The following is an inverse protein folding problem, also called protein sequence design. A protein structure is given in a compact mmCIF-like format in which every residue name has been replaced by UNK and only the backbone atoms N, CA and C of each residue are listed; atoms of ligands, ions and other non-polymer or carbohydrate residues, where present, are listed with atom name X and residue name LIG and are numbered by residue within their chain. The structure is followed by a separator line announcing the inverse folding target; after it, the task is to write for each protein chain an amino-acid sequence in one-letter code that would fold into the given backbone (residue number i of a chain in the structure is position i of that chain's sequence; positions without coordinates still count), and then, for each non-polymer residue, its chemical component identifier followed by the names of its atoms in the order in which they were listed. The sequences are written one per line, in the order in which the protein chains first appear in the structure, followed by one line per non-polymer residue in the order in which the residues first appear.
data_IF_955322963863
#
_entry.id   IF_955322963863
#
_cell.length_a   1.000
_cell.length_b   1.000
_cell.length_c   1.000
_cell.angle_alpha   90.00
_cell.angle_beta   90.00
_cell.angle_gamma   90.00
#
_symmetry.space_group_name_H-M   'P 1'
#
loop_
_entity.id
_entity.type
_entity.pdbx_description
1 polymer ?
#
# COMPACT_ATOMS: atom_id res chain seq x y z
N UNK A 1 -7.45 -5.48 -24.48
CA UNK A 1 -7.61 -6.56 -23.49
C UNK A 1 -8.10 -6.72 -22.58
N UNK A 2 -8.49 -5.38 -21.79
CA UNK A 2 -9.25 -5.53 -20.68
C UNK A 2 -11.32 -5.54 -21.17
N UNK A 3 -11.31 -4.81 -22.00
CA UNK A 3 -12.96 -4.49 -22.68
C UNK A 3 -13.24 -5.92 -22.88
N UNK A 4 -12.41 -6.75 -23.23
CA UNK A 4 -13.16 -8.43 -23.42
C UNK A 4 -13.39 -9.30 -22.66
N UNK A 5 -12.10 -8.71 -21.45
CA UNK A 5 -12.87 -9.57 -20.09
C UNK A 5 -14.12 -9.37 -19.30
N UNK A 6 -14.13 -7.85 -19.45
CA UNK A 6 -15.61 -6.90 -18.97
C UNK A 6 -16.41 -8.00 -19.56
N UNK A 7 -16.49 -8.11 -21.34
CA UNK A 7 -17.57 -8.53 -21.28
C UNK A 7 -18.06 -9.91 -21.31
N UNK A 8 -16.76 -11.19 -21.25
CA UNK A 8 -16.53 -12.24 -20.91
C UNK A 8 -17.33 -12.57 -19.87
N UNK A 9 -16.94 -11.89 -18.59
CA UNK A 9 -17.17 -12.04 -17.00
C UNK A 9 -17.96 -11.24 -16.62
N UNK A 10 -18.82 -10.35 -17.27
CA UNK A 10 -19.95 -9.67 -17.10
C UNK A 10 -21.33 -9.64 -17.41
N UNK A 11 -22.46 -9.22 -17.23
CA UNK A 11 -23.34 -9.31 -18.12
C UNK A 11 -23.77 -7.98 -18.48
N UNK A 12 -22.72 -7.16 -18.74
CA UNK A 12 -22.59 -5.47 -18.91
C UNK A 12 -22.82 -5.73 -20.37
N UNK A 13 -24.04 -4.73 -21.17
CA UNK A 13 -24.47 -4.85 -22.41
C UNK A 13 -23.53 -3.80 -23.66
N UNK A 14 -22.71 -2.96 -22.84
CA UNK A 14 -22.26 -1.97 -23.33
C UNK A 14 -21.18 -1.04 -22.10
N UNK A 15 -19.90 -0.74 -22.64
CA UNK A 15 -19.00 -0.22 -21.42
C UNK A 15 -18.28 1.17 -22.24
N UNK A 16 -18.53 2.31 -20.98
CA UNK A 16 -18.04 3.35 -21.29
C UNK A 16 -16.56 3.84 -21.12
N UNK A 17 -15.60 4.46 -21.63
CA UNK A 17 -14.25 4.52 -21.39
C UNK A 17 -14.13 6.20 -21.73
N UNK A 18 -13.11 6.36 -21.01
CA UNK A 18 -12.60 8.03 -20.69
C UNK A 18 -10.94 7.66 -20.48
N UNK A 19 -10.36 8.30 -21.12
CA UNK A 19 -9.06 8.51 -21.05
C UNK A 19 -8.77 10.14 -19.98
N UNK A 20 -7.48 9.53 -18.87
CA UNK A 20 -7.70 10.90 -17.83
C UNK A 20 -5.68 11.21 -17.41
N UNK A 21 -5.48 11.99 -18.00
CA UNK A 21 -4.03 12.65 -17.09
C UNK A 21 -4.14 12.16 -15.95
N UNK A 22 -2.92 11.56 -15.27
CA UNK A 22 -2.77 10.97 -14.27
C UNK A 22 -1.43 12.00 -13.53
N UNK A 23 -1.68 12.28 -12.28
CA UNK A 23 -0.47 12.66 -11.47
C UNK A 23 -0.17 11.74 -10.41
N UNK A 24 1.35 11.31 -10.37
CA UNK A 24 1.40 10.53 -9.43
C UNK A 24 2.84 11.14 -8.58
N UNK A 25 2.74 10.64 -7.46
CA UNK A 25 4.33 10.89 -6.51
C UNK A 25 5.04 9.87 -7.40
N UNK A 26 6.45 10.27 -7.27
CA UNK A 26 7.83 9.06 -6.98
C UNK A 26 7.32 8.03 -6.17
N UNK A 27 7.93 6.95 -6.44
CA UNK A 27 7.85 5.84 -5.60
C UNK A 27 9.01 4.92 -5.14
N UNK A 28 9.76 4.83 -4.27
CA UNK A 28 10.83 4.25 -3.66
C UNK A 28 10.13 3.20 -2.50
N UNK A 29 10.90 1.91 -2.56
CA UNK A 29 11.06 1.25 -1.20
C UNK A 29 12.25 1.42 0.08
N UNK A 30 11.82 1.36 1.14
CA UNK A 30 12.70 1.50 1.81
C UNK A 30 12.02 0.32 3.32
N UNK A 31 13.44 0.20 4.35
CA UNK A 31 12.90 -0.96 4.96
C UNK A 31 13.83 -0.49 6.90
N UNK A 32 12.86 -0.75 7.44
CA UNK A 32 13.29 -0.79 9.07
C UNK A 32 13.14 -1.66 9.55
N UNK A 33 14.35 -1.87 10.57
CA UNK A 33 14.43 -3.01 11.45
C UNK A 33 13.45 -2.70 12.75
N UNK A 34 12.63 -3.43 13.36
CA UNK A 34 11.89 -3.72 14.21
C UNK A 34 11.86 -4.93 15.12
N UNK A 35 12.29 -4.41 16.00
CA UNK A 35 12.31 -5.88 17.14
C UNK A 35 12.88 -7.64 16.31
N UNK A 36 13.63 -7.42 15.60
CA UNK A 36 14.39 -8.05 14.74
C UNK A 36 13.43 -8.28 13.46
N UNK A 37 12.52 -8.12 12.90
CA UNK A 37 11.68 -8.19 12.07
C UNK A 37 12.17 -6.91 11.16
N UNK A 38 12.00 -7.31 9.57
CA UNK A 38 12.10 -5.86 8.83
C UNK A 38 10.74 -5.51 8.33
N UNK A 39 10.73 -4.16 8.38
CA UNK A 39 9.34 -3.74 7.88
C UNK A 39 9.74 -2.73 6.78
N UNK A 40 9.39 -3.05 5.60
CA UNK A 40 9.16 -2.70 4.07
C UNK A 40 7.86 -1.54 4.04
N UNK A 41 8.33 -0.20 4.09
CA UNK A 41 7.68 1.27 3.65
C UNK A 41 7.66 1.62 1.92
N UNK A 42 6.48 2.34 1.74
CA UNK A 42 6.73 2.84 0.34
C UNK A 42 6.96 4.59 0.92
N UNK A 43 8.49 5.21 0.77
CA UNK A 43 8.42 6.34 0.28
C UNK A 43 7.53 6.72 -0.87
N UNK A 44 6.84 7.95 -0.66
CA UNK A 44 6.18 8.69 -1.77
C UNK A 44 6.66 9.94 -1.71
N UNK A 45 6.93 10.47 -2.92
CA UNK A 45 7.83 12.20 -3.20
C UNK A 45 7.09 13.04 -4.68
N UNK A 46 6.95 14.13 -4.61
CA UNK A 46 6.90 14.70 -5.53
C UNK A 46 5.75 16.28 -5.03
N UNK A 47 5.42 16.99 -6.15
CA UNK A 47 4.48 18.15 -5.54
C UNK A 47 4.75 18.71 -4.52
N UNK A 48 5.71 19.00 -3.85
CA UNK A 48 6.02 19.24 -1.96
C UNK A 48 5.90 18.61 -1.43
N UNK A 49 5.22 17.11 -1.41
CA UNK A 49 5.17 16.53 -0.39
C UNK A 49 5.64 15.12 -0.53
N UNK A 50 6.10 14.95 0.77
CA UNK A 50 6.36 13.17 1.14
C UNK A 50 5.78 12.63 2.02
N UNK A 51 5.60 11.56 1.80
CA UNK A 51 5.09 10.36 2.59
C UNK A 51 5.64 9.16 2.96
N UNK A 52 5.70 8.21 4.06
CA UNK A 52 5.38 7.08 4.06
C UNK A 52 4.44 6.51 4.36
N UNK A 53 4.74 5.16 3.95
CA UNK A 53 3.95 4.27 4.77
C UNK A 53 3.86 2.96 4.38
N UNK A 54 4.18 2.27 5.76
CA UNK A 54 4.29 0.50 5.88
C UNK A 54 3.54 -0.19 4.35
N UNK A 55 4.26 -1.16 4.35
CA UNK A 55 3.92 -2.48 3.44
C UNK A 55 2.86 -3.37 4.30
N UNK A 56 1.74 -3.47 3.82
CA UNK A 56 0.77 -3.79 4.67
C UNK A 56 0.94 -5.83 4.49
N UNK A 57 1.44 -6.06 3.82
CA UNK A 57 2.31 -7.66 3.97
C UNK A 57 3.55 -7.88 4.86
N UNK A 58 4.21 -6.98 5.05
CA UNK A 58 5.07 -6.86 6.00
C UNK A 58 4.36 -6.42 7.39
N UNK A 59 3.48 -5.66 7.50
CA UNK A 59 2.95 -5.54 8.56
C UNK A 59 1.82 -6.81 9.19
N UNK A 60 1.01 -7.29 8.05
CA UNK A 60 0.61 -8.74 8.25
C UNK A 60 1.21 -9.85 8.80
N UNK A 61 2.64 -9.96 8.35
CA UNK A 61 3.50 -11.05 8.70
C UNK A 61 3.77 -10.79 10.12
N UNK A 62 4.18 -9.90 10.58
CA UNK A 62 4.49 -9.43 12.05
C UNK A 62 3.73 -9.64 12.78
N UNK A 63 2.24 -9.13 12.35
CA UNK A 63 1.15 -8.68 13.45
C UNK A 63 1.29 -10.24 13.79
N UNK A 64 0.48 -11.09 12.57
CA UNK A 64 0.37 -12.87 12.69
C UNK A 64 1.24 -13.22 13.52
N UNK A 65 2.91 -13.12 13.58
CA UNK A 65 3.79 -13.39 13.99
C UNK A 65 3.69 -13.50 16.05
N UNK A 66 3.46 -12.50 15.70
CA UNK A 66 3.18 -11.80 17.67
C UNK A 66 1.72 -11.74 18.07
N UNK A 67 1.21 -12.58 17.35
CA UNK A 67 -0.73 -12.23 17.89
C UNK A 67 -0.72 -11.35 18.16
N UNK A 68 -1.18 -10.25 17.58
CA UNK A 68 -1.39 -8.64 17.66
C UNK A 68 -2.07 -8.97 16.48
N UNK A 69 -3.19 -7.45 17.03
CA UNK A 69 -3.95 -7.11 16.27
C UNK A 69 -2.93 -5.78 15.14
N UNK A 70 -3.44 -5.81 13.70
CA UNK A 70 -2.42 -4.49 13.22
C UNK A 70 -2.81 -3.30 13.52
N UNK A 71 -3.82 -2.98 14.11
CA UNK A 71 -4.25 -1.79 14.89
C UNK A 71 -2.86 -1.82 16.07
N UNK A 72 -3.03 -2.38 16.65
CA UNK A 72 -1.67 -2.54 17.78
C UNK A 72 -0.40 -2.35 17.50
N UNK A 73 0.15 -3.16 15.99
CA UNK A 73 0.83 -3.15 15.75
C UNK A 73 1.79 -1.55 14.91
N UNK A 74 0.48 -0.74 14.53
CA UNK A 74 0.68 0.34 14.03
C UNK A 74 0.55 1.63 15.27
N UNK A 75 0.04 1.18 16.40
CA UNK A 75 0.54 2.26 17.55
C UNK A 75 1.56 2.02 18.10
N UNK A 76 2.28 0.51 17.86
CA UNK A 76 3.57 0.61 18.49
C UNK A 76 4.81 1.42 17.21
N UNK A 77 4.11 1.76 16.29
CA UNK A 77 4.96 2.19 15.32
C UNK A 77 5.15 3.62 15.17
N UNK A 78 3.53 3.86 15.33
CA UNK A 78 3.51 5.79 15.69
C UNK A 78 4.40 5.84 16.92
N UNK A 79 3.76 5.44 18.21
CA UNK A 79 4.77 5.70 19.13
C UNK A 79 6.44 6.41 19.14
N UNK A 80 6.95 5.66 18.14
CA UNK A 80 8.17 5.60 18.42
C UNK A 80 8.85 6.68 17.13
N UNK A 81 7.56 7.49 16.42
CA UNK A 81 8.46 8.38 15.47
C UNK A 81 8.53 9.86 15.99
N UNK A 82 7.80 9.60 17.99
CA UNK A 82 8.21 11.19 18.45
C UNK A 82 9.36 10.69 19.31
#
# INVERSE_FOLDING_TARGET
IIRNLIFKHTTSLGIRYYRCERYILNRSIGEIDWEGSTIAFKKSSGFGVIRNKYEYDSLAAIAKRNDMSLLDLKRQLGKKED
#
